data_IF_380374361299
#
_entry.id   IF_380374361299
#
_cell.length_a   1.000
_cell.length_b   1.000
_cell.length_c   1.000
_cell.angle_alpha   90.00
_cell.angle_beta   90.00
_cell.angle_gamma   90.00
#
_symmetry.space_group_name_H-M   'P 1'
#
loop_
_entity.id
_entity.type
_entity.pdbx_description
1 polymer ?
#
# COMPACT_ATOMS: atom_id res chain seq x y z
N UNK A 1 -14.68 29.36 -40.88
CA UNK A 1 -13.61 29.42 -40.05
C UNK A 1 -13.86 28.76 -38.75
N UNK A 2 -13.40 27.81 -38.40
CA UNK A 2 -13.28 26.55 -37.38
C UNK A 2 -11.66 26.66 -36.64
N UNK A 3 -11.26 27.63 -36.33
CA UNK A 3 -10.15 27.55 -35.21
C UNK A 3 -10.06 25.71 -35.26
N UNK A 4 -8.81 25.30 -35.93
CA UNK A 4 -8.60 24.23 -35.75
C UNK A 4 -7.65 24.08 -34.15
N UNK A 5 -8.95 23.81 -33.28
CA UNK A 5 -8.16 23.95 -31.95
C UNK A 5 -7.49 22.51 -31.53
N UNK A 6 -6.16 22.53 -31.14
CA UNK A 6 -5.19 21.63 -31.21
C UNK A 6 -5.80 20.11 -30.24
N UNK A 7 -5.93 18.87 -30.94
CA UNK A 7 -6.65 18.10 -30.48
C UNK A 7 -5.83 17.68 -29.25
N UNK A 8 -5.04 18.39 -28.48
CA UNK A 8 -4.34 18.24 -26.96
C UNK A 8 -5.29 19.26 -26.31
N UNK A 9 -6.14 20.26 -26.64
CA UNK A 9 -6.93 20.83 -25.88
C UNK A 9 -8.39 20.11 -25.43
N UNK A 10 -8.59 20.06 -26.71
CA UNK A 10 -9.91 18.70 -26.78
C UNK A 10 -9.70 17.78 -25.89
N UNK A 11 -8.53 17.11 -25.87
CA UNK A 11 -8.64 15.99 -24.86
C UNK A 11 -7.95 16.13 -23.42
N UNK A 12 -7.63 17.51 -23.66
CA UNK A 12 -7.57 18.28 -21.61
C UNK A 12 -9.05 18.29 -21.39
N UNK A 13 -9.71 19.28 -22.37
CA UNK A 13 -11.39 19.14 -21.67
C UNK A 13 -12.13 18.52 -21.66
N UNK A 14 -11.69 17.41 -22.49
CA UNK A 14 -12.53 15.53 -22.44
C UNK A 14 -11.99 15.41 -21.01
N UNK A 15 -10.50 15.55 -20.89
CA UNK A 15 -10.70 14.45 -19.52
C UNK A 15 -11.29 15.48 -17.88
N UNK A 16 -10.98 16.34 -18.11
CA UNK A 16 -11.71 17.47 -16.91
C UNK A 16 -13.41 17.60 -17.22
N UNK A 17 -13.91 17.30 -18.39
CA UNK A 17 -15.29 16.50 -18.42
C UNK A 17 -15.82 18.01 -18.85
N UNK A 18 -15.25 19.01 -19.09
CA UNK A 18 -15.38 20.38 -19.88
C UNK A 18 -16.27 20.12 -21.29
N UNK A 19 -15.89 19.60 -22.11
CA UNK A 19 -17.00 19.15 -23.31
C UNK A 19 -18.67 18.65 -23.39
N UNK A 20 -19.15 19.58 -23.88
CA UNK A 20 -20.59 19.56 -23.73
C UNK A 20 -20.73 17.75 -24.34
N UNK A 21 -22.27 17.18 -23.71
CA UNK A 21 -22.72 16.08 -24.62
C UNK A 21 -22.28 16.20 -25.76
N UNK A 22 -22.79 17.43 -26.62
CA UNK A 22 -22.41 17.04 -28.02
C UNK A 22 -21.18 16.50 -29.01
N UNK A 23 -20.35 17.91 -28.00
CA UNK A 23 -18.65 17.96 -28.30
C UNK A 23 -18.32 16.28 -27.59
N UNK A 24 -18.46 16.10 -26.43
CA UNK A 24 -18.24 14.38 -26.20
C UNK A 24 -18.09 13.48 -27.17
N UNK A 25 -19.84 13.20 -27.42
CA UNK A 25 -19.91 12.06 -28.58
C UNK A 25 -19.31 12.43 -29.83
N UNK A 26 -18.76 13.57 -30.29
CA UNK A 26 -18.00 13.61 -31.19
C UNK A 26 -16.35 13.27 -31.15
N UNK A 27 -15.80 13.84 -29.83
CA UNK A 27 -14.54 13.41 -29.53
C UNK A 27 -14.19 12.10 -29.38
N UNK A 28 -15.34 11.61 -28.86
CA UNK A 28 -15.64 9.87 -28.63
C UNK A 28 -15.65 9.12 -30.21
N UNK A 29 -16.23 9.73 -30.78
CA UNK A 29 -15.66 9.19 -32.36
C UNK A 29 -14.78 9.27 -32.60
N UNK A 30 -14.56 9.89 -32.83
CA UNK A 30 -12.90 10.76 -33.29
C UNK A 30 -11.60 9.79 -32.27
N UNK A 31 -12.09 9.24 -30.77
CA UNK A 31 -11.21 8.29 -30.29
C UNK A 31 -11.14 7.06 -30.55
N UNK A 32 -12.17 6.59 -31.18
CA UNK A 32 -12.63 5.27 -31.79
C UNK A 32 -11.92 5.60 -32.59
N UNK A 33 -11.59 6.30 -33.48
CA UNK A 33 -10.84 5.83 -34.85
C UNK A 33 -9.27 6.14 -34.47
N UNK A 34 -8.53 7.28 -33.65
CA UNK A 34 -7.12 7.58 -33.17
C UNK A 34 -6.93 6.81 -31.94
N UNK A 35 -5.41 5.61 -32.66
CA UNK A 35 -4.58 5.59 -31.74
C UNK A 35 -4.24 6.61 -30.70
N UNK A 36 -3.92 7.26 -31.55
CA UNK A 36 -2.70 8.47 -30.83
C UNK A 36 -3.26 9.51 -30.06
N UNK A 37 -5.19 9.59 -29.74
CA UNK A 37 -5.78 10.09 -29.27
C UNK A 37 -6.00 9.50 -28.04
N UNK A 38 -6.37 8.07 -27.85
CA UNK A 38 -6.62 7.10 -27.11
C UNK A 38 -5.43 7.21 -25.77
N UNK A 39 -3.99 7.34 -26.73
CA UNK A 39 -2.68 7.37 -25.66
C UNK A 39 -2.48 8.77 -25.25
N UNK A 40 -3.10 9.93 -25.56
CA UNK A 40 -3.36 11.15 -25.49
C UNK A 40 -4.19 11.03 -24.02
N UNK A 41 -5.98 10.66 -24.06
CA UNK A 41 -6.38 10.94 -23.21
C UNK A 41 -5.51 9.68 -21.99
N UNK A 42 -5.52 8.73 -21.77
CA UNK A 42 -4.77 7.85 -21.47
C UNK A 42 -3.77 8.27 -20.38
N UNK A 43 -2.68 9.57 -20.95
CA UNK A 43 -1.41 9.71 -20.38
C UNK A 43 -2.01 10.97 -19.87
N UNK A 44 -3.36 11.91 -20.03
CA UNK A 44 -3.68 12.82 -19.13
C UNK A 44 -4.30 12.65 -17.84
N UNK A 45 -5.20 11.28 -18.39
CA UNK A 45 -5.92 10.54 -16.90
C UNK A 45 -5.12 10.06 -16.08
N UNK A 46 -3.86 9.26 -16.05
CA UNK A 46 -3.11 9.05 -15.52
C UNK A 46 -2.47 9.85 -14.58
N UNK A 47 -1.80 11.47 -15.40
CA UNK A 47 -1.66 12.28 -15.06
C UNK A 47 -2.45 12.71 -14.09
N UNK A 48 -3.90 13.20 -14.29
CA UNK A 48 -4.68 13.79 -13.55
C UNK A 48 -5.31 12.60 -12.01
N UNK A 49 -4.57 11.43 -12.24
CA UNK A 49 -4.75 10.67 -11.21
C UNK A 49 -3.46 10.54 -10.12
N UNK A 50 -2.42 10.70 -10.65
CA UNK A 50 -1.07 11.56 -9.90
C UNK A 50 -1.03 12.53 -9.28
N UNK A 51 -1.84 13.16 -10.10
CA UNK A 51 -1.95 14.76 -9.20
C UNK A 51 -3.01 14.90 -8.20
N UNK A 52 -4.34 13.56 -8.39
CA UNK A 52 -5.02 13.81 -7.49
C UNK A 52 -3.93 13.08 -5.83
N UNK A 53 -3.59 11.97 -6.09
CA UNK A 53 -2.91 11.21 -5.21
C UNK A 53 -1.89 11.97 -4.33
N UNK A 54 -1.01 13.14 -5.20
CA UNK A 54 -0.25 13.75 -4.89
C UNK A 54 -1.14 15.03 -3.63
N UNK A 55 -2.08 15.64 -3.90
CA UNK A 55 -3.33 16.26 -3.27
C UNK A 55 -3.12 15.42 -1.80
N UNK A 56 -2.54 16.61 -0.56
CA UNK A 56 -2.71 15.79 0.90
C UNK A 56 -4.42 15.61 1.14
N UNK A 57 -4.54 14.53 1.89
CA UNK A 57 -5.84 13.97 1.94
C UNK A 57 -6.29 14.89 2.77
N UNK A 58 -7.42 15.36 2.28
CA UNK A 58 -8.50 15.85 3.52
C UNK A 58 -9.61 15.33 3.75
N UNK A 59 -9.38 15.32 4.76
CA UNK A 59 -10.44 14.42 5.67
C UNK A 59 -11.80 14.63 5.38
N UNK A 60 -12.67 14.31 4.56
CA UNK A 60 -14.28 14.67 4.18
C UNK A 60 -15.12 15.06 5.97
N UNK A 61 -15.98 15.80 5.55
CA UNK A 61 -16.69 16.16 7.14
C UNK A 61 -17.53 14.55 7.49
N UNK A 62 -18.04 14.26 8.62
CA UNK A 62 -18.35 13.23 9.19
C UNK A 62 -19.44 12.87 8.27
N UNK A 63 -20.66 14.14 8.10
CA UNK A 63 -21.94 14.60 7.94
C UNK A 63 -21.93 13.61 6.43
N UNK A 64 -20.92 13.85 5.57
CA UNK A 64 -20.92 13.23 4.05
C UNK A 64 -20.78 11.72 4.20
N UNK A 65 -19.65 10.68 5.02
CA UNK A 65 -19.36 9.48 5.43
C UNK A 65 -20.69 9.36 6.05
N UNK A 66 -21.57 9.49 6.83
CA UNK A 66 -22.87 9.21 7.09
C UNK A 66 -24.19 9.20 6.17
N UNK A 67 -24.05 10.28 5.49
CA UNK A 67 -25.34 10.19 4.38
C UNK A 67 -24.73 9.32 3.16
N UNK A 68 -23.42 9.09 2.90
CA UNK A 68 -23.02 7.81 1.94
C UNK A 68 -23.20 6.49 2.51
N UNK A 69 -23.27 6.43 3.22
CA UNK A 69 -23.02 4.71 4.56
C UNK A 69 -25.23 4.53 4.42
N UNK A 70 -25.86 5.73 4.86
CA UNK A 70 -27.34 5.48 4.58
C UNK A 70 -27.67 5.60 3.23
N UNK A 71 -26.98 5.72 1.92
CA UNK A 71 -27.43 5.55 1.09
C UNK A 71 -27.03 4.44 0.28
N UNK A 72 -26.37 4.00 0.33
CA UNK A 72 -25.77 2.83 -0.13
C UNK A 72 -26.24 1.50 0.88
N UNK A 73 -26.66 1.72 1.73
CA UNK A 73 -26.88 0.93 3.29
C UNK A 73 -29.02 0.92 2.56
N UNK A 74 -29.18 1.81 1.75
CA UNK A 74 -30.51 1.88 1.13
C UNK A 74 -30.87 0.91 -0.37
N UNK A 75 -29.47 1.51 -1.06
CA UNK A 75 -29.45 0.84 -2.00
C UNK A 75 -29.10 -1.01 -2.25
N UNK A 76 -28.38 -1.51 -0.77
CA UNK A 76 -27.98 -2.75 -1.02
C UNK A 76 -29.55 -3.41 -0.55
N UNK A 77 -30.42 -2.56 0.74
CA UNK A 77 -31.73 -2.90 1.21
C UNK A 77 -32.20 -3.26 -0.33
N UNK A 78 -32.49 -2.62 -1.41
CA UNK A 78 -33.26 -2.32 -2.49
C UNK A 78 -32.32 -3.99 -3.70
N UNK A 79 -31.41 -4.16 -3.48
CA UNK A 79 -30.74 -5.44 -4.56
C UNK A 79 -31.03 -6.80 -3.17
N UNK A 80 -31.13 -7.00 -2.10
CA UNK A 80 -31.98 -7.62 -1.79
C UNK A 80 -32.78 -8.16 -1.98
N UNK A 81 -33.97 -7.67 -2.74
CA UNK A 81 -35.38 -7.97 -3.20
C UNK A 81 -35.53 -8.56 -4.17
N UNK A 82 -34.47 -8.79 -5.18
CA UNK A 82 -34.62 -9.25 -6.12
C UNK A 82 -33.82 -10.69 -6.12
N UNK A 83 -33.32 -11.14 -4.66
CA UNK A 83 -33.00 -12.38 -4.69
C UNK A 83 -34.04 -13.62 -4.38
N UNK A 84 -35.49 -12.84 -4.47
CA UNK A 84 -36.39 -14.53 -4.17
C UNK A 84 -37.04 -14.84 -5.62
N UNK A 85 -36.91 -14.54 -6.83
CA UNK A 85 -36.78 -15.03 -7.52
C UNK A 85 -35.96 -16.18 -8.25
N UNK A 86 -35.60 -16.89 -7.10
CA UNK A 86 -34.14 -17.94 -7.41
C UNK A 86 -34.25 -19.40 -7.02
N UNK A 87 -35.78 -19.65 -6.34
CA UNK A 87 -36.04 -21.22 -5.74
C UNK A 87 -36.59 -21.59 -6.81
N UNK A 88 -37.47 -21.13 -7.75
CA UNK A 88 -37.70 -22.05 -9.04
C UNK A 88 -36.71 -22.60 -9.94
N UNK A 89 -35.86 -22.13 -10.33
CA UNK A 89 -34.54 -22.08 -11.56
C UNK A 89 -34.30 -23.39 -11.30
N UNK A 90 -34.11 -24.28 -10.06
CA UNK A 90 -33.43 -25.65 -10.05
C UNK A 90 -33.57 -26.92 -10.96
N UNK A 91 -34.52 -26.42 -12.04
CA UNK A 91 -35.09 -27.45 -12.99
C UNK A 91 -34.50 -27.80 -14.38
N UNK A 92 -33.50 -26.49 -14.63
CA UNK A 92 -32.70 -26.15 -15.41
C UNK A 92 -31.26 -26.65 -15.36
N UNK A 93 -30.41 -27.48 -15.23
CA UNK A 93 -29.32 -28.06 -15.02
C UNK A 93 -28.50 -27.69 -16.35
N UNK A 94 -29.13 -27.38 -17.26
CA UNK A 94 -28.41 -26.46 -18.36
C UNK A 94 -27.62 -25.25 -18.10
N UNK A 95 -28.19 -24.31 -16.73
CA UNK A 95 -27.42 -23.12 -16.66
C UNK A 95 -26.01 -23.14 -15.85
N UNK A 96 -25.60 -23.94 -15.27
CA UNK A 96 -24.31 -24.01 -14.96
C UNK A 96 -23.49 -24.72 -16.22
N UNK A 97 -23.68 -25.37 -17.00
CA UNK A 97 -23.05 -25.48 -17.66
C UNK A 97 -22.42 -24.22 -18.78
N UNK A 98 -23.55 -23.11 -18.89
CA UNK A 98 -23.22 -22.53 -19.52
C UNK A 98 -22.38 -21.44 -18.60
N UNK A 99 -22.71 -21.28 -17.69
CA UNK A 99 -22.31 -20.18 -16.63
C UNK A 99 -20.33 -20.50 -16.44
N UNK A 100 -20.41 -22.10 -16.72
CA UNK A 100 -19.15 -22.66 -16.62
C UNK A 100 -18.67 -22.65 -18.56
N UNK A 101 -19.12 -22.82 -19.01
CA UNK A 101 -18.40 -22.37 -20.43
C UNK A 101 -17.86 -20.70 -20.93
N UNK A 102 -19.08 -19.62 -20.17
CA UNK A 102 -18.42 -18.66 -20.27
C UNK A 102 -17.49 -18.07 -19.18
N UNK A 103 -17.00 -18.60 -18.32
CA UNK A 103 -15.96 -18.58 -17.07
C UNK A 103 -15.15 -19.05 -18.23
N UNK A 104 -14.83 -20.33 -19.04
CA UNK A 104 -13.87 -20.96 -19.79
C UNK A 104 -13.49 -19.93 -21.03
N UNK A 105 -14.33 -19.40 -21.35
CA UNK A 105 -14.27 -18.51 -23.10
C UNK A 105 -13.38 -17.34 -22.35
N UNK A 106 -13.87 -16.64 -21.17
CA UNK A 106 -13.26 -15.80 -20.52
C UNK A 106 -11.60 -15.51 -20.32
N UNK A 107 -11.68 -17.57 -20.02
CA UNK A 107 -10.22 -17.74 -19.14
C UNK A 107 -9.37 -17.64 -20.78
N UNK A 108 -9.55 -18.34 -21.55
CA UNK A 108 -9.38 -18.48 -22.82
C UNK A 108 -8.53 -16.86 -23.71
N UNK A 109 -9.93 -16.22 -23.69
CA UNK A 109 -9.57 -14.79 -23.86
C UNK A 109 -8.44 -14.23 -23.27
N UNK A 110 -7.87 -14.66 -21.80
CA UNK A 110 -7.39 -13.62 -21.11
C UNK A 110 -5.64 -14.54 -21.37
N UNK A 111 -5.90 -15.71 -21.31
CA UNK A 111 -4.45 -16.54 -21.75
C UNK A 111 -3.98 -16.54 -22.89
N UNK A 112 -4.83 -16.16 -23.87
CA UNK A 112 -4.13 -15.79 -25.28
C UNK A 112 -4.04 -14.46 -25.58
N UNK A 113 -4.17 -13.27 -24.44
CA UNK A 113 -3.49 -11.97 -24.97
C UNK A 113 -1.67 -12.65 -25.07
N UNK A 114 -1.65 -12.17 -26.85
CA UNK A 114 -0.24 -12.81 -27.43
C UNK A 114 0.45 -11.25 -27.04
N UNK A 115 1.48 -11.54 -26.01
CA UNK A 115 2.38 -10.59 -25.69
C UNK A 115 3.10 -10.20 -26.36
N UNK A 116 2.84 -8.76 -26.89
CA UNK A 116 3.33 -8.03 -28.17
C UNK A 116 4.98 -7.76 -27.45
N UNK A 117 5.28 -8.93 -27.86
CA UNK A 117 7.12 -8.89 -28.30
C UNK A 117 7.10 -7.06 -28.77
N UNK A 118 6.92 -6.34 -28.55
CA UNK A 118 7.61 -5.24 -29.08
C UNK A 118 9.43 -5.19 -28.97
N UNK A 119 9.94 -5.63 -30.10
CA UNK A 119 11.17 -5.76 -30.33
C UNK A 119 11.83 -4.13 -29.90
N UNK A 120 12.54 -4.16 -28.72
CA UNK A 120 13.74 -3.21 -28.47
C UNK A 120 14.80 -3.05 -29.60
N UNK A 121 14.84 -2.49 -30.37
CA UNK A 121 16.66 -2.26 -31.39
C UNK A 121 17.56 -2.07 -29.81
N UNK A 122 18.04 -3.16 -30.17
CA UNK A 122 19.78 -3.29 -29.24
C UNK A 122 20.49 -1.95 -29.85
N UNK A 123 20.78 -0.97 -29.13
CA UNK A 123 21.27 0.10 -29.53
C UNK A 123 22.65 -0.47 -29.21
N UNK A 124 24.11 -0.36 -29.94
CA UNK A 124 24.93 -0.94 -29.53
C UNK A 124 25.57 0.08 -28.36
N UNK A 125 26.50 -0.60 -27.83
CA UNK A 125 27.01 0.37 -26.86
C UNK A 125 28.38 0.96 -27.26
N UNK A 126 28.51 2.51 -27.85
CA UNK A 126 29.74 3.05 -28.40
C UNK A 126 30.34 3.67 -27.35
N UNK A 127 31.08 3.44 -26.89
CA UNK A 127 32.52 4.08 -26.63
C UNK A 127 32.91 5.44 -26.40
N UNK A 128 33.02 5.66 -25.31
CA UNK A 128 33.36 7.34 -24.83
C UNK A 128 34.89 7.46 -25.58
N UNK A 129 35.35 8.73 -26.29
CA UNK A 129 36.23 9.58 -25.40
C UNK A 129 36.05 10.70 -25.02
N UNK A 130 36.44 11.02 -23.76
CA UNK A 130 36.44 12.56 -23.49
C UNK A 130 37.21 13.23 -24.90
N UNK A 131 37.03 14.30 -25.23
CA UNK A 131 37.62 15.61 -25.49
C UNK A 131 36.75 16.31 -25.26
N UNK A 132 37.33 17.58 -24.25
CA UNK A 132 37.89 18.89 -24.16
C UNK A 132 37.17 19.35 -25.70
N UNK A 133 36.22 20.86 -25.27
CA UNK A 133 36.63 21.91 -26.03
C UNK A 133 35.50 22.89 -25.55
N UNK A 134 36.69 24.11 -24.80
CA UNK A 134 35.93 25.33 -25.08
C UNK A 134 35.99 26.05 -26.26
N UNK A 135 34.90 26.36 -26.85
CA UNK A 135 34.62 27.78 -27.83
C UNK A 135 32.89 27.45 -28.42
N UNK A 136 32.48 28.63 -28.15
CA UNK A 136 31.79 29.94 -29.17
C UNK A 136 30.70 29.18 -29.84
N UNK A 137 29.57 29.16 -29.60
CA UNK A 137 28.27 29.45 -30.53
C UNK A 137 28.37 30.93 -31.03
N UNK A 138 29.03 30.84 -31.86
CA UNK A 138 29.02 32.39 -33.18
C UNK A 138 27.99 31.77 -33.70
N UNK A 139 26.77 32.96 -33.88
CA UNK A 139 26.05 32.56 -35.00
C UNK A 139 26.83 32.97 -35.99
N UNK A 140 26.47 31.96 -37.01
CA UNK A 140 27.11 31.34 -38.65
C UNK A 140 25.83 31.77 -38.98
N UNK A 141 25.73 33.46 -39.61
CA UNK A 141 24.97 34.00 -40.30
C UNK A 141 25.58 33.47 -42.10
N UNK A 142 25.15 32.37 -42.63
CA UNK A 142 25.33 31.99 -43.82
C UNK A 142 24.00 31.97 -45.02
N UNK A 143 23.70 33.14 -45.61
CA UNK A 143 23.79 33.10 -46.64
C UNK A 143 22.96 31.82 -47.55
N UNK A 144 21.65 32.97 -47.92
CA UNK A 144 21.21 32.40 -49.39
C UNK A 144 20.52 33.21 -50.56
N UNK A 145 21.36 33.46 -50.71
CA UNK A 145 21.25 34.20 -52.42
C UNK A 145 20.77 33.94 -53.02
N UNK A 146 19.21 34.82 -53.39
CA UNK A 146 18.55 34.76 -54.37
C UNK A 146 18.24 35.46 -55.20
N UNK A 147 18.47 35.40 -55.91
CA UNK A 147 18.80 37.09 -57.59
C UNK A 147 17.21 37.14 -57.51
N UNK A 148 16.78 38.13 -57.33
CA UNK A 148 15.54 38.74 -58.01
C UNK A 148 15.65 39.77 -58.60
N UNK A 149 15.37 39.76 -59.63
CA UNK A 149 15.62 41.21 -60.69
C UNK A 149 14.48 41.78 -60.44
N UNK A 150 15.07 43.32 -60.55
CA UNK A 150 14.51 44.49 -60.32
C UNK A 150 13.32 44.48 -61.28
N UNK A 151 12.02 45.04 -61.62
CA UNK A 151 11.16 45.95 -62.18
C UNK A 151 10.19 46.75 -61.13
N UNK A 152 10.27 48.12 -60.66
CA UNK A 152 9.23 49.15 -60.61
C UNK A 152 9.06 49.75 -59.49
N UNK A 153 9.27 50.90 -59.59
CA UNK A 153 8.75 51.71 -58.49
C UNK A 153 7.38 51.89 -58.05
N UNK A 154 6.80 52.14 -57.15
CA UNK A 154 6.83 53.53 -56.37
C UNK A 154 6.97 53.86 -55.10
N UNK A 155 7.88 54.71 -54.43
CA UNK A 155 7.64 54.89 -53.16
C UNK A 155 6.49 55.18 -52.54
N UNK A 156 6.01 54.06 -51.16
CA UNK A 156 5.31 54.58 -50.11
C UNK A 156 6.29 54.70 -49.18
N UNK A 157 6.23 56.09 -48.61
CA UNK A 157 7.23 55.95 -47.57
C UNK A 157 6.51 55.83 -46.21
N UNK A 158 5.87 54.88 -46.16
CA UNK A 158 4.88 55.36 -44.77
C UNK A 158 4.64 53.91 -43.98
N UNK A 159 5.51 52.80 -44.23
CA UNK A 159 5.31 51.53 -43.36
C UNK A 159 6.19 51.31 -42.69
N UNK A 160 7.73 51.79 -42.56
CA UNK A 160 8.35 51.29 -41.80
C UNK A 160 7.99 51.76 -40.75
N UNK A 161 7.54 52.31 -39.96
CA UNK A 161 6.72 52.83 -38.42
C UNK A 161 6.25 51.95 -37.93
N UNK A 162 5.07 51.00 -39.08
CA UNK A 162 4.19 49.84 -38.25
C UNK A 162 4.97 48.65 -38.35
N UNK A 163 6.16 48.21 -39.23
CA UNK A 163 7.03 47.03 -39.63
C UNK A 163 7.98 47.12 -37.86
N UNK A 164 8.59 48.23 -37.63
CA UNK A 164 9.43 48.86 -36.49
C UNK A 164 8.14 48.39 -35.06
N UNK A 165 7.08 48.88 -35.16
CA UNK A 165 6.26 48.86 -33.99
C UNK A 165 5.52 46.90 -33.99
N UNK A 166 5.49 46.90 -34.66
CA UNK A 166 5.13 45.12 -34.16
C UNK A 166 6.26 44.74 -34.21
N UNK A 167 7.68 44.75 -34.21
CA UNK A 167 8.93 43.93 -34.15
C UNK A 167 9.04 44.66 -32.60
N UNK A 168 8.90 45.68 -32.26
CA UNK A 168 8.65 46.33 -30.64
C UNK A 168 7.79 44.91 -30.01
N UNK A 169 6.24 45.10 -30.16
CA UNK A 169 5.45 44.21 -29.69
C UNK A 169 6.09 43.10 -29.60
N UNK A 170 6.56 42.20 -30.83
CA UNK A 170 6.82 40.78 -30.82
C UNK A 170 7.91 40.68 -29.51
N UNK A 171 9.07 41.57 -29.33
CA UNK A 171 9.82 41.84 -27.98
C UNK A 171 9.57 41.51 -26.86
N UNK A 172 8.45 42.45 -26.30
CA UNK A 172 7.72 42.70 -25.16
C UNK A 172 6.69 41.33 -24.82
N UNK A 173 6.25 40.74 -26.09
CA UNK A 173 5.78 39.40 -25.83
C UNK A 173 7.03 38.13 -25.68
N UNK A 174 8.19 38.02 -26.64
CA UNK A 174 8.84 37.11 -25.92
C UNK A 174 9.39 37.09 -24.67
N UNK A 175 9.47 39.17 -24.00
CA UNK A 175 9.96 38.89 -23.15
C UNK A 175 8.66 38.17 -21.72
N UNK A 176 7.95 38.94 -22.30
CA UNK A 176 6.70 38.51 -20.74
C UNK A 176 6.68 36.60 -20.99
N UNK A 177 7.09 35.83 -21.98
CA UNK A 177 6.61 34.26 -22.09
C UNK A 177 8.35 33.87 -21.20
N UNK A 178 9.34 34.74 -21.57
CA UNK A 178 10.07 33.73 -20.53
C UNK A 178 10.02 34.47 -19.26
N UNK A 179 9.58 35.35 -18.79
CA UNK A 179 9.18 35.60 -17.67
C UNK A 179 8.43 34.76 -16.66
N UNK A 180 7.26 33.99 -17.90
CA UNK A 180 6.10 32.94 -17.35
C UNK A 180 7.00 31.61 -17.22
N UNK A 181 8.18 31.51 -18.27
CA UNK A 181 8.90 30.08 -18.01
C UNK A 181 9.64 30.07 -16.64
N UNK A 182 10.27 31.31 -16.57
CA UNK A 182 10.56 31.15 -15.40
C UNK A 182 10.33 31.25 -13.92
N UNK A 183 9.21 31.92 -14.20
CA UNK A 183 8.13 31.31 -12.96
C UNK A 183 7.58 30.07 -12.74
N UNK A 184 7.63 29.27 -13.83
CA UNK A 184 6.82 27.80 -13.77
C UNK A 184 8.05 26.95 -13.53
N UNK A 185 9.01 27.12 -13.90
CA UNK A 185 10.35 26.29 -13.30
C UNK A 185 10.57 27.31 -12.01
N UNK A 186 10.45 28.08 -11.37
CA UNK A 186 10.64 28.07 -10.30
C UNK A 186 9.39 27.42 -9.39
N UNK A 187 8.39 27.60 -9.62
CA UNK A 187 7.27 26.67 -8.90
C UNK A 187 7.17 24.94 -9.05
N UNK A 188 7.98 24.43 -10.23
CA UNK A 188 8.37 23.30 -10.11
C UNK A 188 9.64 23.03 -9.71
N UNK A 189 10.51 23.62 -9.05
CA UNK A 189 11.07 23.58 -8.47
C UNK A 189 11.17 23.63 -6.84
N UNK A 190 10.47 24.50 -6.67
CA UNK A 190 9.48 24.60 -4.79
C UNK A 190 8.94 23.16 -4.97
N UNK A 191 7.77 22.76 -6.25
CA UNK A 191 7.25 21.59 -5.55
C UNK A 191 8.01 20.18 -5.47
N UNK A 192 9.01 19.95 -6.16
CA UNK A 192 10.35 19.30 -6.09
C UNK A 192 10.80 19.23 -4.71
N UNK A 193 11.55 19.95 -4.09
CA UNK A 193 11.67 20.18 -3.31
C UNK A 193 10.44 19.91 -1.94
N UNK A 194 9.42 20.45 -1.99
CA UNK A 194 8.43 19.84 -0.84
C UNK A 194 7.96 18.59 -1.17
N UNK A 195 8.04 17.68 -2.52
CA UNK A 195 7.83 16.37 -2.57
C UNK A 195 9.17 15.42 -1.73
N UNK A 196 10.15 15.93 -2.18
CA UNK A 196 11.19 15.19 -1.61
C UNK A 196 11.31 15.45 -0.24
N UNK A 197 10.90 16.43 0.63
CA UNK A 197 11.08 16.72 2.02
C UNK A 197 10.08 16.18 2.59
N UNK A 198 8.58 16.11 2.20
CA UNK A 198 7.68 14.74 2.60
C UNK A 198 8.01 13.60 1.95
N UNK A 199 8.57 13.31 1.17
CA UNK A 199 9.11 11.22 0.92
C UNK A 199 10.65 11.44 2.55
N UNK A 200 11.09 12.30 2.30
CA UNK A 200 12.11 12.21 3.55
C UNK A 200 11.42 12.26 5.00
N UNK A 201 10.19 12.86 5.00
CA UNK A 201 9.38 12.74 6.13
C UNK A 201 8.72 11.25 6.41
N UNK A 202 8.41 10.62 5.41
CA UNK A 202 7.95 9.26 4.77
C UNK A 202 8.37 8.30 5.26
N UNK A 203 10.30 8.81 5.10
CA UNK A 203 10.96 7.35 5.15
C UNK A 203 11.59 6.62 6.29
N UNK A 204 10.85 7.50 7.68
CA UNK A 204 11.74 6.95 9.28
C UNK A 204 10.63 6.28 10.12
N UNK A 205 9.32 6.61 10.39
CA UNK A 205 8.84 5.86 11.12
C UNK A 205 7.65 4.88 10.39
N UNK A 206 6.93 5.13 9.18
CA UNK A 206 6.06 4.10 9.52
C UNK A 206 5.83 3.15 8.27
N UNK A 207 7.10 2.97 8.10
CA UNK A 207 7.27 1.97 6.89
C UNK A 207 7.89 0.56 7.78
N UNK A 208 6.39 -0.39 7.07
CA UNK A 208 6.25 -1.71 7.71
C UNK A 208 7.81 -2.37 6.99
N UNK A 209 8.22 -2.81 7.70
CA UNK A 209 9.74 -3.71 8.04
C UNK A 209 9.43 -5.05 8.10
N UNK A 210 9.03 -6.52 6.82
CA UNK A 210 8.87 -7.68 7.61
C UNK A 210 10.38 -8.27 8.04
N UNK A 211 10.41 -8.46 8.52
CA UNK A 211 11.87 -9.67 8.96
C UNK A 211 11.44 -10.75 9.99
N UNK A 212 12.15 -11.74 9.55
CA UNK A 212 12.01 -13.33 9.99
C UNK A 212 13.31 -13.47 11.15
N UNK A 213 12.83 -13.86 12.54
CA UNK A 213 14.50 -14.34 13.62
C UNK A 213 14.54 -15.55 13.43
N UNK A 214 15.43 -15.90 12.50
CA UNK A 214 16.07 -17.08 12.58
C UNK A 214 16.93 -17.99 13.95
N UNK A 215 16.48 -18.80 14.22
CA UNK A 215 17.21 -19.53 15.09
C UNK A 215 18.67 -19.35 14.99
N UNK A 216 19.38 -19.66 15.88
CA UNK A 216 20.79 -19.54 16.21
C UNK A 216 21.21 -20.70 15.46
N UNK A 217 21.84 -20.94 13.99
CA UNK A 217 22.34 -21.89 13.07
C UNK A 217 23.55 -22.41 13.56
N UNK A 218 23.64 -23.56 14.05
CA UNK A 218 24.96 -24.30 14.88
C UNK A 218 25.22 -24.79 13.52
N UNK A 219 26.36 -23.73 12.83
CA UNK A 219 26.86 -24.27 11.82
C UNK A 219 26.44 -25.80 10.70
N UNK A 220 26.05 -25.87 9.96
CA UNK A 220 26.41 -26.55 8.63
C UNK A 220 24.86 -27.39 7.99
N UNK A 221 23.89 -27.00 8.83
CA UNK A 221 22.44 -28.22 7.49
C UNK A 221 21.70 -26.30 7.38
N UNK A 222 21.76 -25.78 6.57
CA UNK A 222 20.65 -24.87 6.23
C UNK A 222 19.61 -25.72 5.85
N UNK A 223 18.40 -25.80 6.82
CA UNK A 223 17.16 -26.67 7.05
C UNK A 223 16.16 -25.63 6.02
N UNK A 224 15.56 -26.34 4.89
CA UNK A 224 14.67 -25.88 3.92
C UNK A 224 13.58 -25.53 5.39
N UNK A 225 13.19 -23.93 4.71
CA UNK A 225 12.55 -22.75 5.50
C UNK A 225 11.10 -23.36 5.39
N UNK A 226 10.14 -24.34 6.28
CA UNK A 226 8.88 -24.38 6.45
C UNK A 226 7.77 -23.25 5.74
N UNK A 227 6.97 -23.44 5.20
CA UNK A 227 6.29 -22.75 4.85
C UNK A 227 5.42 -22.10 6.10
N UNK A 228 5.41 -20.66 6.56
CA UNK A 228 4.32 -20.29 7.33
C UNK A 228 3.28 -20.30 7.62
N UNK A 229 2.32 -21.09 8.76
CA UNK A 229 1.13 -20.87 9.01
C UNK A 229 0.29 -19.98 8.26
N UNK A 230 -0.48 -20.90 7.54
CA UNK A 230 -1.75 -19.72 7.19
C UNK A 230 -2.43 -19.46 8.56
N UNK A 231 -2.49 -19.64 9.44
CA UNK A 231 -3.28 -19.01 10.47
C UNK A 231 -2.55 -17.72 11.05
N UNK A 232 -1.21 -18.03 11.04
CA UNK A 232 -0.12 -17.04 11.55
C UNK A 232 -0.15 -15.70 10.11
N UNK A 233 -0.40 -16.49 9.32
CA UNK A 233 -0.35 -15.35 8.07
C UNK A 233 -1.61 -14.17 8.07
N UNK A 234 -2.73 -14.74 8.09
CA UNK A 234 -3.85 -14.55 8.98
C UNK A 234 -3.81 -13.26 10.23
N UNK A 235 -3.17 -13.84 11.35
CA UNK A 235 -2.96 -13.13 12.46
C UNK A 235 -2.08 -12.28 12.25
N UNK A 236 -0.65 -11.66 11.67
CA UNK A 236 0.08 -11.13 11.14
C UNK A 236 -0.90 -9.89 10.40
N UNK A 237 -1.31 -10.86 9.18
CA UNK A 237 -2.14 -9.38 8.23
C UNK A 237 -3.54 -8.51 9.40
N UNK A 238 -4.39 -9.36 10.21
CA UNK A 238 -5.11 -8.88 11.36
C UNK A 238 -4.28 -7.48 12.32
N UNK A 239 -2.84 -7.83 12.28
CA UNK A 239 -1.95 -6.96 13.86
C UNK A 239 -1.32 -6.02 12.67
N UNK A 240 -1.05 -6.24 11.52
CA UNK A 240 -0.93 -4.85 10.64
C UNK A 240 -2.25 -3.94 10.33
N UNK A 241 -3.16 -4.79 9.92
CA UNK A 241 -4.92 -3.69 9.59
C UNK A 241 -4.76 -3.01 11.14
N UNK A 242 -5.35 -3.35 11.93
CA UNK A 242 -5.05 -2.84 13.51
C UNK A 242 -4.13 -1.47 13.17
N UNK A 243 -2.37 -1.75 13.07
CA UNK A 243 -1.61 -0.40 13.62
C UNK A 243 -1.76 0.39 12.33
N UNK A 244 -2.03 0.02 11.30
CA UNK A 244 -2.47 0.88 10.01
C UNK A 244 -4.18 1.64 10.09
N UNK A 245 -4.55 1.33 11.61
CA UNK A 245 -6.18 1.89 11.58
C UNK A 245 -7.01 1.52 10.61
N UNK A 246 -6.59 0.90 10.01
CA UNK A 246 -7.81 -0.52 9.28
C UNK A 246 -8.87 -0.56 9.83
N UNK A 247 -8.31 -1.26 11.06
CA UNK A 247 -9.75 -1.13 11.99
C UNK A 247 -9.65 -1.01 12.89
N UNK A 248 -10.65 0.00 13.46
CA UNK A 248 -11.10 0.58 14.24
C UNK A 248 -11.50 -0.46 15.65
N UNK A 249 -10.43 -0.68 16.76
CA UNK A 249 -10.96 -0.83 17.57
C UNK A 249 -12.43 -0.90 18.60
N UNK A 250 -13.13 -2.06 18.43
CA UNK A 250 -14.44 -1.92 18.73
C UNK A 250 -14.43 -1.29 20.79
N UNK A 251 -13.57 -1.88 21.09
CA UNK A 251 -13.73 -1.73 22.18
C UNK A 251 -12.46 -0.18 22.66
N UNK A 252 -12.19 0.36 21.88
CA UNK A 252 -11.72 1.91 22.54
C UNK A 252 -13.42 2.82 22.42
N UNK A 253 -14.09 2.45 21.25
CA UNK A 253 -15.22 3.14 21.18
C UNK A 253 -16.22 2.78 22.59
N UNK A 254 -16.13 1.93 23.15
CA UNK A 254 -16.83 1.67 24.33
C UNK A 254 -16.64 1.77 25.88
N UNK A 255 -14.89 1.72 25.89
CA UNK A 255 -14.39 2.01 26.91
C UNK A 255 -14.53 3.68 27.11
N UNK A 256 -14.30 4.18 26.00
CA UNK A 256 -14.83 6.02 25.71
C UNK A 256 -16.26 6.38 26.52
N UNK A 257 -17.08 5.34 26.06
CA UNK A 257 -18.42 5.65 26.35
C UNK A 257 -19.16 5.00 27.66
N UNK A 258 -18.15 4.26 28.31
CA UNK A 258 -19.05 3.87 29.53
C UNK A 258 -17.93 4.66 31.04
N UNK A 259 -16.65 4.92 30.52
CA UNK A 259 -15.70 5.96 31.24
C UNK A 259 -16.55 7.65 31.17
N UNK A 260 -17.42 8.20 30.39
CA UNK A 260 -18.32 8.92 30.99
C UNK A 260 -19.79 8.78 31.53
N UNK A 261 -20.02 7.46 31.59
CA UNK A 261 -21.35 7.18 32.74
C UNK A 261 -22.06 6.86 33.51
N UNK A 262 -20.63 6.27 34.35
CA UNK A 262 -20.57 5.30 35.61
C UNK A 262 -19.61 5.80 36.87
N UNK A 263 -19.93 7.09 37.89
CA UNK A 263 -19.79 6.51 39.38
C UNK A 263 -20.12 5.37 39.57
N UNK A 264 -20.02 4.37 39.61
CA UNK A 264 -19.99 2.88 40.89
C UNK A 264 -19.44 2.02 40.98
N UNK A 265 -18.49 1.79 42.12
CA UNK A 265 -17.52 1.05 42.39
C UNK A 265 -17.92 -0.42 42.53
N UNK A 266 -17.93 -1.41 41.27
CA UNK A 266 -18.29 -2.82 41.50
C UNK A 266 -17.05 -3.48 40.87
N UNK A 267 -16.58 -4.83 41.04
CA UNK A 267 -15.29 -5.38 40.86
C UNK A 267 -15.21 -5.58 39.68
N UNK A 268 -14.46 -5.89 38.69
CA UNK A 268 -14.56 -5.99 37.52
C UNK A 268 -13.22 -6.45 36.86
N UNK A 269 -12.58 -6.75 37.22
CA UNK A 269 -11.04 -7.39 36.89
C UNK A 269 -11.13 -8.10 36.14
N UNK A 270 -11.47 -7.68 34.48
CA UNK A 270 -11.20 -8.21 33.08
C UNK A 270 -10.59 -7.00 32.20
N UNK A 271 -9.78 -6.43 32.68
CA UNK A 271 -8.67 -5.50 32.33
C UNK A 271 -7.62 -5.70 31.22
N UNK A 272 -7.86 -5.73 30.26
CA UNK A 272 -6.55 -6.22 29.02
C UNK A 272 -5.25 -6.51 29.87
N UNK A 273 -4.71 -7.50 30.11
CA UNK A 273 -3.18 -7.82 30.38
C UNK A 273 -2.05 -7.11 29.91
N UNK A 274 -2.19 -5.93 29.35
CA UNK A 274 -0.59 -5.41 29.43
C UNK A 274 0.12 -5.54 31.33
N UNK A 275 0.65 -6.27 30.66
CA UNK A 275 1.73 -6.07 31.65
C UNK A 275 2.81 -5.27 31.66
N UNK A 276 2.52 -4.86 32.69
CA UNK A 276 3.52 -3.48 33.20
C UNK A 276 5.17 -3.01 32.41
N UNK A 277 4.94 -3.70 31.76
CA UNK A 277 6.52 -3.75 31.33
C UNK A 277 6.49 -2.81 29.18
N UNK A 278 5.66 -2.71 29.28
CA UNK A 278 5.16 -2.16 27.90
C UNK A 278 5.06 -3.02 26.86
N UNK A 279 4.57 -4.52 27.18
CA UNK A 279 3.96 -5.09 25.82
C UNK A 279 2.80 -5.12 25.76
N UNK A 280 2.21 -5.40 24.74
CA UNK A 280 0.84 -5.53 24.32
C UNK A 280 0.60 -6.74 23.43
N UNK A 281 -0.55 -7.25 24.40
CA UNK A 281 -0.78 -8.87 23.65
C UNK A 281 -1.95 -8.63 22.80
N UNK A 282 -1.74 -8.88 21.59
CA UNK A 282 -3.28 -9.20 20.58
C UNK A 282 -3.54 -10.58 20.40
N UNK A 283 -4.37 -11.39 21.51
CA UNK A 283 -5.12 -12.31 21.51
C UNK A 283 -5.95 -12.16 20.50
N UNK A 284 -6.21 -13.08 19.39
CA UNK A 284 -6.99 -13.43 18.39
C UNK A 284 -8.32 -14.52 18.23
N UNK A 285 -8.50 -14.61 19.44
CA UNK A 285 -10.05 -15.14 19.93
C UNK A 285 -10.91 -14.56 19.16
N UNK A 286 -11.58 -15.52 18.31
CA UNK A 286 -13.02 -15.03 17.50
C UNK A 286 -13.70 -15.11 18.95
N UNK A 287 -14.56 -14.17 18.62
CA UNK A 287 -15.45 -14.10 19.94
C UNK A 287 -16.20 -15.10 20.55
N UNK A 288 -15.80 -15.53 21.68
CA UNK A 288 -16.60 -16.62 22.69
C UNK A 288 -17.18 -16.09 23.80
N UNK A 289 -18.57 -15.94 23.23
CA UNK A 289 -19.97 -15.93 24.58
C UNK A 289 -19.65 -17.37 25.61
N UNK A 290 -18.36 -17.68 26.37
CA UNK A 290 -18.65 -18.60 27.27
C UNK A 290 -19.70 -18.31 28.56
N UNK A 291 -20.63 -19.03 27.95
CA UNK A 291 -21.31 -20.09 29.03
C UNK A 291 -20.86 -20.51 30.27
N UNK A 292 -21.72 -20.40 31.19
CA UNK A 292 -20.41 -20.78 32.12
C UNK A 292 -21.01 -22.23 32.70
N UNK A 293 -20.12 -22.61 32.12
CA UNK A 293 -20.47 -24.46 32.59
C UNK A 293 -19.59 -24.77 34.07
N UNK A 294 -20.20 -24.57 35.17
CA UNK A 294 -19.61 -24.73 35.98
C UNK A 294 -20.47 -26.68 36.69
N UNK A 295 -19.98 -27.93 36.81
CA UNK A 295 -19.89 -29.09 37.19
C UNK A 295 -18.96 -29.33 37.99
N UNK A 296 -19.08 -29.50 39.21
CA UNK A 296 -17.63 -30.58 39.58
C UNK A 296 -18.70 -31.88 39.69
N UNK A 297 -17.90 -32.87 39.20
CA UNK A 297 -18.66 -34.26 39.60
C UNK A 297 -17.27 -35.26 39.80
N UNK A 298 -16.96 -35.94 40.98
CA UNK A 298 -16.15 -36.95 41.32
C UNK A 298 -16.25 -37.86 40.71
N UNK A 299 -14.64 -38.40 40.39
CA UNK A 299 -14.64 -39.63 40.52
C UNK A 299 -14.75 -40.98 39.74
N UNK A 300 -14.75 -41.66 38.73
CA UNK A 300 -14.41 -42.75 38.07
C UNK A 300 -13.08 -42.83 37.47
N UNK A 301 -12.45 -43.95 38.17
CA UNK A 301 -11.39 -44.41 37.47
C UNK A 301 -11.80 -45.74 36.96
N UNK A 302 -11.00 -45.70 35.41
CA UNK A 302 -11.10 -46.86 34.74
C UNK A 302 -9.57 -46.81 34.21
N UNK A 303 -9.05 -48.02 33.54
CA UNK A 303 -7.34 -48.36 33.46
C UNK A 303 -6.92 -47.79 32.71
N UNK A 304 -5.65 -46.97 32.91
CA UNK A 304 -4.26 -47.04 32.21
C UNK A 304 -4.13 -47.38 31.03
N UNK A 305 -4.27 -46.90 29.68
CA UNK A 305 -3.23 -47.35 28.81
C UNK A 305 -2.59 -46.21 28.87
N UNK A 306 -1.00 -46.30 29.04
CA UNK A 306 -0.14 -44.87 28.89
C UNK A 306 -0.09 -45.10 27.36
N UNK A 307 -0.54 -44.10 26.48
CA UNK A 307 -0.01 -43.81 25.51
C UNK A 307 1.47 -43.39 25.54
N UNK A 308 2.31 -43.77 24.85
CA UNK A 308 3.67 -43.79 24.66
C UNK A 308 3.78 -41.66 24.44
N UNK A 309 4.29 -41.49 25.59
CA UNK A 309 4.50 -40.16 25.18
C UNK A 309 4.95 -39.65 24.36
N UNK A 310 4.53 -38.79 23.59
CA UNK A 310 4.26 -38.07 22.55
C UNK A 310 5.69 -37.64 22.54
N UNK A 311 7.12 -38.07 21.24
CA UNK A 311 8.36 -37.98 21.30
C UNK A 311 8.25 -36.50 21.12
N UNK A 312 9.03 -35.86 22.38
CA UNK A 312 9.22 -34.40 22.29
C UNK A 312 9.67 -33.82 21.12
N UNK A 313 8.69 -32.95 20.08
CA UNK A 313 8.21 -31.96 19.48
C UNK A 313 9.72 -31.58 19.05
N UNK A 314 10.99 -31.78 18.54
CA UNK A 314 12.04 -30.64 18.53
C UNK A 314 11.25 -29.35 17.78
N UNK A 315 11.21 -28.59 18.77
CA UNK A 315 11.20 -27.16 17.98
C UNK A 315 11.66 -27.02 16.59
N UNK A 316 10.36 -26.85 15.26
CA UNK A 316 11.10 -26.61 14.45
C UNK A 316 11.77 -25.53 14.16
N UNK A 317 12.42 -25.76 13.28
CA UNK A 317 13.43 -24.58 12.96
C UNK A 317 12.71 -23.60 12.03
N UNK A 318 12.05 -23.12 12.55
CA UNK A 318 11.10 -21.87 11.67
C UNK A 318 11.36 -20.99 12.42
N UNK A 319 12.01 -19.78 11.42
CA UNK A 319 12.22 -18.34 11.89
C UNK A 319 10.27 -17.52 12.06
N UNK A 320 10.43 -16.94 13.00
CA UNK A 320 9.66 -16.01 13.93
C UNK A 320 9.23 -15.35 12.91
N UNK A 321 7.94 -14.69 12.04
CA UNK A 321 7.96 -13.64 11.40
C UNK A 321 7.07 -12.48 12.12
N UNK A 322 7.73 -11.69 12.03
CA UNK A 322 7.52 -10.18 12.13
C UNK A 322 7.53 -9.33 11.45
N UNK A 323 6.75 -7.93 11.82
CA UNK A 323 7.09 -6.83 11.47
C UNK A 323 7.18 -5.45 12.43
N UNK A 324 7.92 -4.41 11.97
CA UNK A 324 8.31 -3.27 12.53
C UNK A 324 7.26 -2.07 11.99
N UNK A 325 6.72 -1.68 12.78
CA UNK A 325 6.13 -0.28 12.65
C UNK A 325 6.08 0.77 14.30
N UNK A 326 6.91 1.78 13.25
CA UNK A 326 7.63 3.15 14.40
C UNK A 326 8.26 2.46 15.38
N UNK A 327 8.04 2.51 16.61
CA UNK A 327 9.15 2.00 17.69
C UNK A 327 8.07 0.72 18.40
N UNK A 328 7.48 -0.02 17.71
CA UNK A 328 6.94 -1.25 18.30
C UNK A 328 7.51 -2.25 16.45
N UNK A 329 7.97 -3.31 17.18
CA UNK A 329 8.67 -4.80 16.44
C UNK A 329 7.30 -5.69 16.97
N UNK A 330 6.41 -6.14 15.91
CA UNK A 330 5.14 -7.45 16.28
C UNK A 330 6.04 -8.60 15.68
N UNK A 331 5.57 -9.90 16.31
CA UNK A 331 6.14 -10.86 16.64
C UNK A 331 5.19 -11.99 16.79
N UNK A 332 4.47 -12.74 15.81
CA UNK A 332 3.56 -14.32 15.86
C UNK A 332 4.28 -15.09 15.84
N UNK A 333 3.40 -15.42 17.08
CA UNK A 333 3.50 -17.19 17.41
C UNK A 333 2.26 -18.10 17.20
N UNK A 334 2.64 -19.43 16.87
CA UNK A 334 1.42 -20.22 17.14
C UNK A 334 2.26 -21.90 17.81
N UNK A 335 1.58 -22.53 17.28
CA UNK A 335 1.50 -24.16 18.14
C UNK A 335 2.97 -24.50 16.86
N UNK A 336 3.00 -24.03 16.25
CA UNK A 336 4.47 -24.95 15.03
C UNK A 336 5.58 -24.46 15.64
N UNK A 337 5.55 -23.01 16.23
CA UNK A 337 7.21 -22.41 16.73
C UNK A 337 6.94 -23.16 18.25
N UNK A 338 6.33 -23.53 19.21
CA UNK A 338 5.89 -23.92 20.42
C UNK A 338 4.94 -24.68 20.80
N UNK A 339 5.04 -26.11 21.45
CA UNK A 339 3.67 -26.27 22.13
C UNK A 339 3.05 -25.76 22.62
N UNK A 340 0.99 -25.75 22.69
CA UNK A 340 0.66 -25.05 23.40
C UNK A 340 0.49 -25.12 25.00
N UNK A 341 0.30 -24.09 25.77
CA UNK A 341 0.90 -24.21 26.83
C UNK A 341 2.59 -23.35 27.50
N UNK A 342 3.26 -23.71 26.43
CA UNK A 342 4.64 -22.88 26.88
C UNK A 342 4.77 -21.23 27.11
N UNK A 343 6.04 -21.22 28.10
CA UNK A 343 5.61 -19.92 28.45
C UNK A 343 6.57 -19.25 27.22
N UNK A 344 6.22 -17.83 26.40
CA UNK A 344 6.89 -16.97 25.96
C UNK A 344 8.11 -15.83 26.67
N UNK A 345 9.51 -15.98 26.72
CA UNK A 345 10.22 -14.98 27.68
C UNK A 345 10.50 -13.57 26.80
N UNK A 346 10.73 -12.49 26.62
CA UNK A 346 10.64 -11.96 25.72
C UNK A 346 12.03 -10.74 26.61
N UNK A 347 13.15 -11.22 26.09
CA UNK A 347 14.55 -10.10 26.68
C UNK A 347 15.21 -9.02 25.65
N UNK A 348 16.08 -8.48 25.75
CA UNK A 348 16.92 -7.49 25.35
C UNK A 348 18.58 -8.46 26.06
N UNK A 349 19.35 -8.82 24.98
CA UNK A 349 20.74 -9.03 25.29
C UNK A 349 21.31 -7.83 24.95
N UNK A 350 21.99 -7.87 25.75
CA UNK A 350 23.04 -6.73 25.64
C UNK A 350 24.52 -7.07 25.12
N UNK A 351 25.51 -6.51 24.16
CA UNK A 351 26.41 -6.49 23.61
C UNK A 351 27.29 -7.48 24.66
N UNK A 352 27.36 -7.32 25.89
CA UNK A 352 28.05 -7.83 26.85
C UNK A 352 27.48 -9.01 27.17
N UNK A 353 26.13 -9.88 26.47
CA UNK A 353 25.54 -10.57 26.97
C UNK A 353 24.86 -10.71 28.39
N UNK A 354 24.48 -9.74 28.71
CA UNK A 354 23.61 -9.45 29.59
C UNK A 354 22.15 -9.42 29.14
N UNK A 355 21.03 -10.41 29.77
CA UNK A 355 19.99 -10.51 29.39
C UNK A 355 18.83 -9.73 30.37
N UNK A 356 18.02 -8.59 29.66
CA UNK A 356 17.07 -8.07 30.37
C UNK A 356 15.98 -8.66 30.22
N UNK A 357 14.99 -9.09 31.16
CA UNK A 357 13.36 -9.69 31.03
C UNK A 357 12.62 -7.91 30.38
N UNK A 358 11.74 -8.59 29.23
CA UNK A 358 11.31 -7.37 29.11
C UNK A 358 9.73 -7.99 29.35
N UNK A 359 9.32 -9.41 29.38
CA UNK A 359 7.98 -9.46 29.31
C UNK A 359 8.07 -10.99 29.00
N UNK A 360 6.21 -11.93 29.60
CA UNK A 360 6.35 -13.31 29.10
C UNK A 360 4.53 -13.65 29.36
N UNK A 361 4.74 -14.21 28.14
CA UNK A 361 3.13 -14.63 28.09
C UNK A 361 3.30 -16.08 27.74
N UNK A 362 2.14 -17.06 28.04
CA UNK A 362 1.99 -17.93 27.53
C UNK A 362 1.18 -18.54 26.63
N UNK A 363 1.88 -19.11 25.56
CA UNK A 363 1.29 -19.44 24.06
C UNK A 363 0.06 -20.37 24.28
N UNK A 364 -1.31 -20.00 24.13
CA UNK A 364 -2.46 -20.16 23.91
C UNK A 364 -2.69 -21.86 22.58
N UNK A 365 -3.91 -22.27 22.15
CA UNK A 365 -4.34 -22.90 21.25
C UNK A 365 -4.24 -21.82 19.68
N UNK A 366 -4.61 -20.91 20.11
CA UNK A 366 -4.66 -20.01 18.92
C UNK A 366 -3.02 -19.10 18.76
N UNK A 367 -3.05 -18.64 17.68
CA UNK A 367 -2.06 -17.50 17.10
C UNK A 367 -1.81 -16.60 18.16
N UNK A 368 -0.66 -15.80 18.36
CA UNK A 368 -0.75 -14.95 19.51
C UNK A 368 0.29 -13.68 18.55
N UNK A 369 -0.56 -12.50 18.66
CA UNK A 369 0.61 -11.29 17.94
C UNK A 369 1.13 -10.47 19.24
N UNK A 370 2.60 -10.67 19.35
CA UNK A 370 3.41 -9.62 20.32
C UNK A 370 3.68 -8.60 19.89
N UNK A 371 3.92 -7.51 20.90
CA UNK A 371 4.24 -6.15 19.99
C UNK A 371 5.30 -5.71 21.42
N UNK A 372 5.86 -5.47 20.98
CA UNK A 372 6.83 -5.58 21.91
C UNK A 372 7.49 -3.87 21.51
N UNK A 373 7.93 -2.72 22.40
CA UNK A 373 8.57 -1.90 22.20
C UNK A 373 10.01 -1.72 21.91
N UNK A 374 10.22 -1.02 20.77
CA UNK A 374 11.74 -1.16 20.26
C UNK A 374 12.31 0.05 21.03
N UNK A 375 12.34 0.86 21.40
CA UNK A 375 13.16 1.43 22.33
C UNK A 375 13.75 0.92 23.65
N UNK A 376 12.72 0.02 24.47
CA UNK A 376 13.63 -1.26 25.36
C UNK A 376 14.68 -1.61 24.77
N UNK A 377 15.05 -1.86 23.62
CA UNK A 377 16.38 -2.25 23.01
C UNK A 377 17.43 -1.13 22.42
N UNK A 378 17.34 0.06 22.77
CA UNK A 378 17.47 1.42 22.45
C UNK A 378 19.24 1.47 22.77
N UNK A 379 19.75 0.43 23.43
CA UNK A 379 21.12 0.45 23.24
C UNK A 379 21.92 -0.20 21.95
N UNK A 380 22.94 0.69 21.49
CA UNK A 380 23.13 0.14 20.09
C UNK A 380 23.97 -1.28 20.13
N UNK A 381 23.41 -1.79 19.56
CA UNK A 381 23.64 -3.41 19.16
C UNK A 381 23.30 -4.48 20.33
N UNK A 382 22.27 -3.81 21.09
CA UNK A 382 20.81 -5.06 21.82
C UNK A 382 20.22 -5.90 20.62
N UNK A 383 20.04 -7.08 21.24
CA UNK A 383 19.86 -8.39 20.28
C UNK A 383 18.43 -8.74 21.08
N UNK A 384 17.14 -8.90 20.13
CA UNK A 384 15.79 -9.42 20.64
C UNK A 384 15.90 -10.85 20.66
N UNK A 385 16.12 -11.20 22.44
CA UNK A 385 15.98 -12.79 22.38
C UNK A 385 14.77 -13.02 22.57
N UNK A 386 14.04 -14.05 21.91
CA UNK A 386 12.87 -14.61 22.10
C UNK A 386 13.01 -15.96 22.67
N UNK A 387 13.13 -16.40 24.15
CA UNK A 387 13.47 -17.99 24.32
C UNK A 387 11.56 -18.18 24.73
N UNK A 388 11.67 -19.73 24.68
CA UNK A 388 10.54 -20.35 24.70
C UNK A 388 10.67 -21.62 25.86
N UNK A 389 9.61 -21.51 26.88
CA UNK A 389 9.71 -22.82 27.95
C UNK A 389 8.60 -23.18 27.82
N UNK A 390 9.31 -24.26 27.35
CA UNK A 390 7.95 -26.04 26.65
C UNK A 390 7.20 -26.25 28.77
N UNK A 391 5.96 -26.63 28.57
CA UNK A 391 5.80 -27.37 29.96
C UNK A 391 6.11 -28.34 30.72
N UNK A 392 7.03 -28.95 29.77
CA UNK A 392 8.33 -29.63 30.78
C UNK A 392 9.52 -29.28 31.14
N UNK A 393 9.39 -27.72 31.21
CA UNK A 393 10.59 -26.95 32.04
C UNK A 393 11.96 -26.85 30.60
N UNK A 394 11.73 -27.56 29.68
CA UNK A 394 12.65 -27.61 28.49
C UNK A 394 12.69 -25.71 27.88
N UNK A 395 14.16 -25.05 27.94
CA UNK A 395 14.03 -24.00 27.55
C UNK A 395 14.68 -23.65 25.73
N UNK A 396 14.14 -23.32 25.11
CA UNK A 396 14.70 -23.10 24.02
C UNK A 396 14.91 -21.31 23.26
N UNK A 397 15.88 -21.01 22.56
CA UNK A 397 15.55 -20.34 21.53
C UNK A 397 15.48 -19.81 20.57
N UNK A 398 14.24 -19.32 20.27
CA UNK A 398 13.07 -19.41 19.07
C UNK A 398 13.49 -18.24 18.20
N UNK A 399 14.38 -17.37 18.52
CA UNK A 399 15.31 -16.38 17.44
C UNK A 399 15.88 -15.22 18.25
N UNK A 400 16.34 -14.97 17.64
CA UNK A 400 17.29 -13.86 18.23
C UNK A 400 17.30 -12.43 16.78
#
# INVERSE_FOLDING_TARGET
MTDHDLPEDDAARYVLGELTPAQRREFEARMAQSIDLRALVCELEDGAVALSMASPPRRAPQEVWARIEKTMGREQRRNVVTAVFGAGSWRHGWAAAAACLIGWLLYALWVKRPGTTLNSPQVASRTEPQHEIISQRKMSLADSHRPVTSTGAPQTRGTTNEQLQLLQARMREIAALHWQIAELTNQVAHLSQALTQQQALLFEPNRLRFFQLVPPSDGNTVAPATPVSTNLQRALFLAMARELGWQQSPASSEAARLASSQERPGNASNASITNQTGVDFVDFRSGSNTVTESTGRLAQSEPTYIPEPPTLASASGNAVPGFISGTNAFLAFDSTLAPAGSSLAFGALTTWGQYWPIGSTMLGTNPLVVAVRAWSVSGSGSILTVTATMPGGAVFTVGQ
#
